data_IF_416653957415
#
_entry.id   IF_416653957415
#
_cell.length_a   1.000
_cell.length_b   1.000
_cell.length_c   1.000
_cell.angle_alpha   90.00
_cell.angle_beta   90.00
_cell.angle_gamma   90.00
#
_symmetry.space_group_name_H-M   'P 1'
#
loop_
_entity.id
_entity.type
_entity.pdbx_description
1 polymer ?
#
# COMPACT_ATOMS: atom_id res chain seq x y z
N UNK A 1 23.78 -2.12 16.71
CA UNK A 1 22.85 -0.87 16.83
C UNK A 1 22.68 -0.62 15.48
N UNK A 2 21.02 -0.51 15.27
CA UNK A 2 21.06 0.05 14.09
C UNK A 2 21.98 2.02 14.07
N UNK A 3 21.87 2.23 12.88
CA UNK A 3 22.27 3.78 12.78
C UNK A 3 20.95 4.60 12.95
N UNK A 4 20.87 5.64 13.48
CA UNK A 4 19.40 6.37 13.69
C UNK A 4 18.77 7.40 12.52
N UNK A 5 17.38 6.64 12.25
CA UNK A 5 16.86 6.97 11.19
C UNK A 5 16.31 7.84 11.14
N UNK A 6 17.08 9.17 9.95
CA UNK A 6 16.70 10.15 9.64
C UNK A 6 15.14 10.72 9.70
N UNK A 7 15.26 11.75 10.35
CA UNK A 7 13.79 12.84 10.77
C UNK A 7 13.32 13.14 9.77
N UNK A 8 12.14 13.65 9.51
CA UNK A 8 11.62 14.20 8.57
C UNK A 8 11.00 13.08 7.26
N UNK A 9 11.43 11.81 7.10
CA UNK A 9 11.17 11.18 6.03
C UNK A 9 9.33 10.68 5.91
N UNK A 10 9.05 10.87 4.57
CA UNK A 10 7.83 10.55 4.50
C UNK A 10 7.68 9.51 3.70
N UNK A 11 7.02 8.06 3.76
CA UNK A 11 6.46 7.28 2.86
C UNK A 11 5.91 7.33 1.71
N UNK A 12 6.77 6.93 0.34
CA UNK A 12 6.33 6.69 -0.96
C UNK A 12 4.27 7.01 -1.04
N UNK A 13 4.06 5.80 -0.38
CA UNK A 13 2.93 5.50 0.02
C UNK A 13 1.85 6.61 0.79
N UNK A 14 2.58 7.52 1.36
CA UNK A 14 1.71 8.65 2.30
C UNK A 14 0.67 9.26 1.55
N UNK A 15 -0.41 9.43 2.05
CA UNK A 15 -1.34 10.93 2.12
C UNK A 15 -1.12 11.84 2.24
N UNK A 16 -1.35 12.94 1.56
CA UNK A 16 -0.99 14.46 1.32
C UNK A 16 -1.88 15.38 1.45
N UNK A 17 -2.06 16.56 2.21
CA UNK A 17 -3.12 17.24 2.15
C UNK A 17 -3.65 17.76 1.36
N UNK A 18 -3.08 18.48 0.21
CA UNK A 18 -3.39 18.99 -1.08
C UNK A 18 -3.70 17.64 -2.26
N UNK A 19 -3.99 16.21 -1.92
CA UNK A 19 -4.24 15.28 -2.92
C UNK A 19 -5.67 14.48 -2.00
N UNK A 20 -6.52 15.08 -2.60
CA UNK A 20 -7.70 14.61 -2.47
C UNK A 20 -8.37 13.80 -3.42
N UNK A 21 -9.60 12.96 -2.52
CA UNK A 21 -10.56 12.40 -3.30
C UNK A 21 -11.59 12.89 -4.37
N UNK A 22 -11.51 13.02 -5.37
CA UNK A 22 -12.21 13.73 -6.49
C UNK A 22 -14.16 12.63 -6.11
N UNK A 23 -14.49 13.84 -5.85
CA UNK A 23 -15.96 13.56 -5.90
C UNK A 23 -16.68 13.57 -7.06
N UNK A 24 -17.30 12.16 -7.63
CA UNK A 24 -17.80 12.29 -8.64
C UNK A 24 -19.18 11.22 -8.95
N UNK A 25 -20.04 11.80 -9.78
CA UNK A 25 -21.20 10.72 -9.07
C UNK A 25 -21.35 9.65 -9.96
N UNK A 26 -21.76 8.91 -9.42
CA UNK A 26 -21.57 7.23 -9.56
C UNK A 26 -22.98 7.01 -10.19
N UNK A 27 -23.14 6.18 -11.10
CA UNK A 27 -24.15 5.76 -11.88
C UNK A 27 -24.31 4.19 -11.85
N UNK A 28 -25.34 3.36 -12.40
CA UNK A 28 -25.44 2.20 -12.60
C UNK A 28 -24.61 2.04 -14.25
N UNK A 29 -23.44 1.13 -14.07
CA UNK A 29 -22.66 0.49 -15.18
C UNK A 29 -23.93 0.01 -16.46
N UNK A 30 -23.66 0.73 -17.01
CA UNK A 30 -24.73 0.25 -18.48
C UNK A 30 -24.42 -1.10 -19.18
N UNK A 31 -24.96 -2.20 -19.70
CA UNK A 31 -25.19 -3.43 -19.94
C UNK A 31 -24.65 -4.42 -19.68
N UNK A 32 -23.57 -4.36 -18.10
CA UNK A 32 -23.67 -5.45 -16.70
C UNK A 32 -23.60 -4.59 -15.70
N UNK A 33 -23.50 -5.83 -14.67
CA UNK A 33 -23.63 -4.98 -13.46
C UNK A 33 -22.78 -4.48 -12.72
N UNK A 34 -22.77 -3.52 -11.91
CA UNK A 34 -21.75 -2.48 -11.13
C UNK A 34 -22.16 -0.98 -11.15
N UNK A 35 -21.21 -0.37 -10.89
CA UNK A 35 -21.10 0.96 -10.66
C UNK A 35 -20.53 1.72 -11.65
N UNK A 36 -20.41 2.56 -12.25
CA UNK A 36 -19.39 3.64 -13.10
C UNK A 36 -19.64 4.95 -12.62
N UNK A 37 -18.30 5.45 -13.24
CA UNK A 37 -18.68 6.91 -13.22
C UNK A 37 -19.68 7.74 -14.22
N UNK A 38 -20.42 8.74 -14.25
CA UNK A 38 -20.98 9.53 -15.62
C UNK A 38 -19.68 9.70 -16.63
N UNK A 39 -18.89 10.01 -16.18
CA UNK A 39 -17.82 10.44 -17.21
C UNK A 39 -16.34 9.62 -17.28
N UNK A 40 -17.12 8.20 -16.88
CA UNK A 40 -15.84 7.05 -16.75
C UNK A 40 -14.71 6.92 -18.24
N UNK A 41 -13.28 6.09 -17.55
CA UNK A 41 -12.75 6.64 -18.95
C UNK A 41 -12.04 4.96 -18.53
N UNK A 42 -11.01 3.99 -19.57
CA UNK A 42 -10.51 2.98 -19.07
C UNK A 42 -9.38 3.21 -17.88
N UNK A 43 -8.55 4.29 -17.64
CA UNK A 43 -8.36 4.59 -16.54
C UNK A 43 -8.47 4.26 -15.17
N UNK A 44 -10.10 4.22 -15.34
CA UNK A 44 -10.64 4.31 -13.83
C UNK A 44 -10.91 2.63 -13.09
N UNK A 45 -10.57 1.65 -14.46
CA UNK A 45 -10.75 0.14 -13.51
C UNK A 45 -9.10 0.08 -13.76
N UNK A 46 -9.38 -1.05 -12.81
CA UNK A 46 -8.10 -2.03 -13.26
C UNK A 46 -8.32 -3.10 -14.58
N UNK A 47 -7.11 -3.86 -14.25
CA UNK A 47 -7.24 -5.49 -15.38
C UNK A 47 -8.31 -6.27 -15.09
N UNK A 48 -8.72 -6.31 -13.95
CA UNK A 48 -10.29 -7.07 -13.38
C UNK A 48 -11.53 -6.64 -13.28
N UNK A 49 -11.29 -5.49 -13.71
CA UNK A 49 -12.65 -4.53 -14.25
C UNK A 49 -13.52 -3.55 -13.27
N UNK A 50 -12.74 -4.05 -12.00
CA UNK A 50 -13.49 -3.39 -10.56
C UNK A 50 -12.69 -1.31 -11.12
N UNK A 51 -13.79 -0.51 -10.13
CA UNK A 51 -14.21 0.67 -10.56
C UNK A 51 -13.29 1.09 -9.47
N UNK A 52 -12.07 2.32 -9.47
CA UNK A 52 -11.48 2.95 -8.74
C UNK A 52 -11.62 4.15 -8.42
N UNK A 53 -11.09 4.46 -6.96
CA UNK A 53 -11.42 6.29 -6.49
C UNK A 53 -10.45 7.13 -7.60
N UNK A 54 -10.66 8.20 -7.58
CA UNK A 54 -10.39 9.24 -8.14
C UNK A 54 -9.60 9.79 -7.64
N UNK A 55 -8.58 10.21 -7.62
CA UNK A 55 -7.56 11.18 -6.68
C UNK A 55 -6.48 12.21 -7.31
N UNK A 56 -6.40 13.29 -6.50
CA UNK A 56 -5.69 14.39 -7.20
C UNK A 56 -4.31 14.04 -6.99
N UNK A 57 -3.23 13.82 -8.28
CA UNK A 57 -2.11 13.94 -7.78
C UNK A 57 -1.08 15.08 -7.69
N UNK A 58 -0.64 15.51 -7.06
CA UNK A 58 0.38 16.94 -7.11
C UNK A 58 1.76 16.81 -7.14
N UNK A 59 2.73 17.88 -7.81
CA UNK A 59 3.95 17.49 -7.65
C UNK A 59 4.22 17.47 -6.47
N UNK A 60 5.21 17.32 -6.05
CA UNK A 60 5.81 17.11 -4.99
C UNK A 60 6.11 18.49 -3.94
N UNK A 61 6.30 19.62 -4.58
CA UNK A 61 6.23 20.93 -4.07
C UNK A 61 4.95 21.63 -3.88
N UNK A 62 4.00 20.99 -4.00
CA UNK A 62 2.11 21.49 -3.76
C UNK A 62 1.62 20.15 -3.34
N UNK A 63 2.05 19.50 -2.73
CA UNK A 63 1.16 18.15 -2.24
C UNK A 63 0.58 18.24 -0.98
N UNK A 64 1.27 20.01 0.16
CA UNK A 64 0.49 20.67 1.32
C UNK A 64 1.59 19.46 2.27
N UNK A 65 1.25 19.37 2.93
CA UNK A 65 1.21 18.37 4.75
C UNK A 65 1.34 16.94 4.53
N UNK A 66 2.40 15.83 4.78
CA UNK A 66 2.19 14.98 4.67
C UNK A 66 0.73 14.45 5.59
N UNK A 67 -0.04 13.25 4.86
CA UNK A 67 -0.83 12.94 5.85
C UNK A 67 -0.34 11.04 6.41
N UNK A 68 0.29 10.97 7.56
CA UNK A 68 0.74 9.92 7.60
C UNK A 68 -0.40 8.42 8.52
N UNK A 69 -1.68 8.95 8.62
CA UNK A 69 -2.49 8.19 8.39
C UNK A 69 -3.39 7.63 7.54
N UNK A 70 -3.27 8.36 6.27
CA UNK A 70 -3.48 8.25 5.27
C UNK A 70 -2.65 7.45 3.55
N UNK A 71 -3.48 6.64 2.99
CA UNK A 71 -2.47 5.95 1.94
C UNK A 71 -3.30 6.57 0.59
N UNK A 72 -2.22 6.99 0.49
CA UNK A 72 -2.66 7.40 -1.28
C UNK A 72 -2.90 6.22 -2.54
N UNK A 73 -4.47 6.21 -3.07
CA UNK A 73 -4.41 5.48 -3.79
C UNK A 73 -3.76 4.58 -4.38
N UNK A 74 -3.50 5.44 -5.72
CA UNK A 74 -2.23 5.44 -6.76
C UNK A 74 -0.59 5.34 -6.22
N UNK A 75 -0.77 5.48 -5.42
CA UNK A 75 0.82 5.04 -5.02
C UNK A 75 0.94 3.73 -4.17
N UNK A 76 -0.65 3.31 -3.45
CA UNK A 76 -0.44 2.18 -2.93
C UNK A 76 -0.38 1.20 -4.60
N UNK A 77 -1.61 0.98 -4.90
CA UNK A 77 -1.63 0.41 -6.36
C UNK A 77 -0.57 0.31 -7.01
N UNK A 78 0.40 1.40 -7.29
CA UNK A 78 1.50 1.10 -8.20
C UNK A 78 2.65 0.67 -7.26
N UNK A 79 3.10 0.70 -5.95
CA UNK A 79 3.65 -0.39 -5.02
C UNK A 79 3.31 -1.62 -5.02
N UNK A 80 2.54 -1.91 -5.12
CA UNK A 80 1.95 -3.34 -4.98
C UNK A 80 1.74 -4.09 -6.35
N UNK A 81 1.33 -3.43 -7.62
CA UNK A 81 1.35 -4.07 -8.79
C UNK A 81 3.32 -4.20 -9.16
N UNK A 82 3.95 -3.49 -8.92
CA UNK A 82 5.26 -3.60 -8.85
C UNK A 82 5.85 -4.02 -7.96
N UNK A 83 5.55 -4.34 -6.91
CA UNK A 83 6.21 -5.00 -5.89
C UNK A 83 7.33 -3.55 -5.29
N UNK A 84 7.04 -2.34 -5.11
CA UNK A 84 8.06 -1.74 -4.95
C UNK A 84 8.04 -1.10 -3.22
N UNK A 85 8.96 -0.76 -3.07
CA UNK A 85 9.39 -0.71 -1.46
C UNK A 85 8.11 0.53 -1.37
N UNK A 86 7.22 0.53 -0.67
CA UNK A 86 6.50 1.37 0.23
C UNK A 86 7.29 2.66 0.98
N UNK A 87 8.18 2.71 1.17
CA UNK A 87 8.89 3.85 1.66
C UNK A 87 9.67 4.91 0.71
N UNK A 88 10.24 4.10 0.00
CA UNK A 88 11.47 4.94 -1.22
C UNK A 88 11.11 4.48 -2.47
N UNK A 89 9.80 3.68 -2.61
CA UNK A 89 9.44 3.88 -3.92
C UNK A 89 10.42 2.53 -5.12
N UNK A 90 11.58 2.34 -4.32
CA UNK A 90 12.66 0.95 -4.95
C UNK A 90 11.65 0.23 -5.65
N UNK A 91 12.30 -0.41 -7.03
CA UNK A 91 11.66 -1.47 -7.59
C UNK A 91 12.37 -2.69 -7.35
N UNK A 92 12.46 -3.76 -6.86
CA UNK A 92 13.26 -4.75 -6.05
C UNK A 92 14.01 -5.20 -7.49
N UNK A 93 15.47 -5.77 -6.88
CA UNK A 93 16.56 -6.21 -8.15
C UNK A 93 16.00 -7.14 -8.69
N UNK A 94 15.57 -8.03 -8.20
CA UNK A 94 15.06 -9.30 -8.54
C UNK A 94 13.36 -9.18 -8.51
N UNK A 95 12.59 -9.20 -9.70
CA UNK A 95 10.81 -9.21 -9.66
C UNK A 95 10.60 -10.63 -9.36
N UNK A 96 11.04 -11.72 -9.30
CA UNK A 96 10.86 -12.88 -9.17
C UNK A 96 11.09 -13.57 -7.93
N UNK A 97 12.11 -12.84 -7.47
CA UNK A 97 12.43 -13.04 -6.03
C UNK A 97 11.45 -12.95 -4.70
N UNK A 98 11.84 -13.19 -3.36
CA UNK A 98 10.96 -12.99 -2.28
C UNK A 98 11.07 -11.55 -1.83
N UNK A 99 9.86 -11.00 -1.69
CA UNK A 99 9.54 -9.86 -1.16
C UNK A 99 9.28 -9.67 0.44
N UNK A 100 9.96 -8.51 1.06
CA UNK A 100 9.87 -8.43 2.97
C UNK A 100 8.57 -7.99 2.66
N UNK A 101 8.09 -8.48 3.81
CA UNK A 101 6.56 -7.46 4.10
C UNK A 101 6.48 -7.20 5.80
N UNK A 102 6.81 -5.65 6.17
CA UNK A 102 6.31 -5.71 7.40
C UNK A 102 4.89 -5.17 7.90
N UNK A 103 4.85 -5.63 8.67
CA UNK A 103 3.17 -5.62 8.91
C UNK A 103 3.44 -5.15 10.57
N UNK A 104 1.94 -4.66 10.57
CA UNK A 104 1.99 -4.36 12.61
C UNK A 104 1.42 -5.73 12.98
N UNK A 105 2.13 -5.93 14.31
CA UNK A 105 1.79 -7.30 14.86
C UNK A 105 0.30 -7.36 14.89
N UNK A 106 -0.73 -8.10 14.98
CA UNK A 106 -1.92 -8.06 15.22
C UNK A 106 -2.16 -9.67 16.19
N UNK A 107 -1.25 -10.48 16.29
CA UNK A 107 -1.52 -11.11 17.27
C UNK A 107 -0.33 -12.62 16.77
N UNK A 108 0.62 -12.66 16.45
CA UNK A 108 1.54 -13.21 15.58
C UNK A 108 2.54 -13.18 14.97
N UNK A 109 3.02 -14.35 13.97
CA UNK A 109 3.85 -14.25 12.53
C UNK A 109 2.60 -14.44 11.56
N UNK A 110 3.42 -13.21 10.62
CA UNK A 110 2.72 -13.40 9.39
C UNK A 110 2.81 -15.12 9.07
N UNK A 111 1.34 -15.50 8.31
CA UNK A 111 1.10 -16.47 7.80
C UNK A 111 0.85 -16.71 6.67
N UNK A 112 1.10 -18.30 6.05
CA UNK A 112 0.80 -18.68 4.43
C UNK A 112 -0.73 -18.02 4.22
N UNK A 113 -0.92 -17.26 3.11
CA UNK A 113 -2.40 -17.24 2.57
C UNK A 113 -2.98 -15.60 3.54
N UNK A 114 -1.79 -15.00 4.66
CA UNK A 114 -2.09 -13.99 4.80
C UNK A 114 -2.57 -12.79 4.13
N UNK A 115 -3.34 -11.99 3.89
CA UNK A 115 -4.13 -11.10 3.23
C UNK A 115 -3.69 -9.65 3.99
N UNK A 116 -2.85 -8.99 2.88
CA UNK A 116 -2.33 -7.59 2.99
C UNK A 116 -2.52 -6.22 2.18
N UNK A 117 -2.93 -5.07 2.47
CA UNK A 117 -3.02 -3.93 2.36
C UNK A 117 -1.64 -3.00 1.74
N UNK A 118 -0.56 -3.71 2.79
CA UNK A 118 0.95 -2.76 2.56
C UNK A 118 1.55 -3.25 2.04
N UNK A 119 2.38 -2.66 0.91
CA UNK A 119 3.34 -3.27 -0.29
C UNK A 119 4.47 -3.34 0.49
N UNK A 120 5.47 -3.86 0.05
CA UNK A 120 6.68 -4.35 0.23
C UNK A 120 7.39 -3.49 0.77
N UNK A 121 8.38 -3.72 1.34
CA UNK A 121 9.91 -2.91 2.54
C UNK A 121 10.98 -3.79 2.07
N UNK A 122 11.97 -2.27 1.38
CA UNK A 122 13.23 -3.35 1.60
C UNK A 122 13.98 -3.19 2.66
N UNK A 123 14.79 -3.82 2.88
CA UNK A 123 15.85 -4.01 4.41
C UNK A 123 16.08 -3.07 4.72
N UNK A 124 16.29 -1.76 4.00
CA UNK A 124 16.74 -0.87 4.92
C UNK A 124 15.75 0.64 5.39
N UNK A 125 14.94 0.13 4.26
CA UNK A 125 13.32 1.02 4.60
C UNK A 125 12.55 -0.17 6.12
N UNK A 126 12.90 -1.26 6.38
CA UNK A 126 12.52 -1.95 7.09
C UNK A 126 12.88 -0.91 8.61
N UNK A 127 14.63 -1.14 8.40
CA UNK A 127 15.03 -0.35 9.65
C UNK A 127 14.59 0.93 9.97
N UNK A 128 14.62 1.62 8.69
CA UNK A 128 14.00 3.05 9.15
C UNK A 128 12.70 3.36 10.00
N UNK A 129 11.26 2.13 9.24
CA UNK A 129 10.28 2.31 9.56
C UNK A 129 10.05 1.67 10.98
N UNK A 130 10.69 0.41 11.64
CA UNK A 130 11.04 0.20 12.86
C UNK A 130 11.50 1.52 14.09
N UNK A 131 12.16 2.21 13.26
CA UNK A 131 12.67 3.81 14.17
C UNK A 131 11.55 4.57 14.34
N UNK A 132 10.82 4.62 13.19
CA UNK A 132 9.83 5.97 13.05
C UNK A 132 8.15 5.56 13.02
N UNK A 133 8.00 4.59 12.35
CA UNK A 133 6.51 4.26 12.46
C UNK A 133 5.88 4.26 14.02
N UNK A 134 5.05 4.94 14.66
CA UNK A 134 4.20 4.85 15.89
C UNK A 134 3.78 3.76 16.01
N UNK A 135 3.02 3.32 14.69
CA UNK A 135 2.68 1.97 14.64
C UNK A 135 3.24 0.69 14.90
N UNK A 136 4.73 0.59 14.78
CA UNK A 136 5.54 -0.47 14.68
C UNK A 136 6.63 -0.33 15.79
N UNK A 137 6.47 0.83 16.37
CA UNK A 137 7.75 1.54 17.71
C UNK A 137 7.18 0.18 18.89
N UNK A 138 8.06 0.11 19.55
CA UNK A 138 8.37 -0.77 20.39
C UNK A 138 8.49 -2.48 20.50
N UNK A 139 8.46 -2.39 19.22
CA UNK A 139 8.63 -3.98 18.50
C UNK A 139 7.17 -4.72 18.38
N UNK A 140 6.35 -3.11 17.73
CA UNK A 140 4.61 -3.93 17.84
C UNK A 140 5.04 -4.46 15.72
N UNK A 141 5.73 -5.68 15.31
CA UNK A 141 5.66 -5.55 14.35
C UNK A 141 6.14 -6.70 13.95
N UNK A 142 5.52 -7.45 12.87
CA UNK A 142 5.92 -8.99 12.75
C UNK A 142 6.44 -8.70 10.93
N UNK A 143 7.30 -9.43 10.66
CA UNK A 143 8.06 -9.60 9.22
C UNK A 143 8.21 -10.61 8.65
N UNK A 144 8.11 -11.00 7.46
CA UNK A 144 8.32 -12.46 6.36
C UNK A 144 8.76 -11.71 5.34
N UNK A 145 9.56 -13.15 5.02
CA UNK A 145 9.60 -13.06 3.16
C UNK A 145 7.99 -13.70 2.55
N UNK A 146 7.99 -13.11 1.36
CA UNK A 146 7.22 -13.96 0.50
C UNK A 146 7.27 -14.26 -0.80
N UNK A 147 7.40 -15.13 -1.20
CA UNK A 147 7.82 -15.97 -2.38
C UNK A 147 7.16 -15.68 -3.52
N UNK A 148 5.52 -15.47 -3.21
CA UNK A 148 4.37 -15.21 -4.02
C UNK A 148 3.71 -14.43 -3.82
N UNK A 149 3.26 -13.33 -4.27
CA UNK A 149 1.93 -12.48 -4.16
C UNK A 149 0.86 -12.27 -4.87
N UNK A 150 -0.21 -13.06 -5.48
CA UNK A 150 -0.64 -12.81 -6.34
C UNK A 150 -2.35 -11.56 -5.54
N UNK A 151 -2.32 -10.87 -6.78
CA UNK A 151 -3.73 -10.22 -6.35
C UNK A 151 -4.58 -11.05 -5.90
N UNK A 152 -4.76 -11.01 -4.77
CA UNK A 152 -6.33 -10.85 -3.75
C UNK A 152 -8.10 -10.55 -4.31
N UNK A 153 -7.79 -8.96 -4.31
CA UNK A 153 -9.04 -8.05 -4.37
C UNK A 153 -8.37 -6.75 -4.24
N UNK A 154 -9.27 -6.33 -3.68
CA UNK A 154 -9.46 -4.64 -3.22
C UNK A 154 -10.13 -4.03 -2.06
N UNK A 155 -9.68 -3.02 -1.54
CA UNK A 155 -10.60 -2.47 -0.16
C UNK A 155 -10.95 -1.36 -0.83
N UNK A 156 -12.39 -1.41 -0.35
CA UNK A 156 -12.94 0.65 -0.72
C UNK A 156 -14.43 0.38 -0.23
N UNK A 157 -15.05 1.23 -0.51
CA UNK A 157 -16.14 1.56 0.17
C UNK A 157 -17.47 1.05 -0.86
N UNK A 158 -18.33 0.25 -0.28
CA UNK A 158 -19.23 -0.83 -1.10
C UNK A 158 -20.64 0.25 -1.69
N UNK A 159 -21.33 0.30 -2.72
CA UNK A 159 -21.83 0.57 -3.27
C UNK A 159 -23.46 -0.43 -3.42
N UNK A 160 -24.64 0.45 -2.37
CA UNK A 160 -25.74 -0.77 -2.57
C UNK A 160 -26.36 -0.67 -3.62
N UNK A 161 -26.71 -2.34 -4.63
CA UNK A 161 -26.91 -2.69 -5.77
C UNK A 161 -28.12 -1.57 -6.37
N UNK A 162 -28.59 -1.11 -5.44
CA UNK A 162 -30.55 -0.62 -6.15
C UNK A 162 -30.56 0.96 -5.93
N UNK A 163 -29.48 1.42 -5.15
CA UNK A 163 -29.51 2.95 -4.91
C UNK A 163 -28.05 3.49 -5.54
N UNK A 164 -26.85 2.65 -5.25
CA UNK A 164 -26.06 3.08 -5.59
C UNK A 164 -25.16 4.19 -4.84
N UNK A 165 -25.78 4.23 -3.85
CA UNK A 165 -25.16 5.22 -2.14
C UNK A 165 -23.73 4.11 -1.75
N UNK A 166 -22.83 4.59 -1.42
CA UNK A 166 -22.43 3.94 -0.28
C UNK A 166 -22.98 3.45 0.68
N UNK A 167 -22.84 2.16 1.33
CA UNK A 167 -22.95 1.35 2.12
C UNK A 167 -22.54 1.76 3.46
N UNK A 168 -23.16 2.47 4.87
CA UNK A 168 -22.74 3.06 5.91
C UNK A 168 -21.47 2.41 6.42
N UNK A 169 -21.94 1.09 6.37
CA UNK A 169 -20.89 0.26 7.60
C UNK A 169 -19.96 -0.77 6.82
N UNK A 170 -19.60 -0.22 5.36
CA UNK A 170 -18.72 -1.04 4.63
C UNK A 170 -17.83 -0.19 3.47
N UNK A 171 -17.38 1.08 4.56
CA UNK A 171 -16.25 2.39 3.89
C UNK A 171 -14.92 1.71 3.29
N UNK A 172 -14.65 0.36 4.11
CA UNK A 172 -13.56 -0.20 3.77
C UNK A 172 -13.58 -1.62 3.54
N UNK A 173 -14.21 -2.02 2.74
CA UNK A 173 -14.96 -3.81 3.00
C UNK A 173 -13.33 -4.18 1.90
N UNK A 174 -13.32 -5.89 2.41
CA UNK A 174 -12.44 -6.35 1.59
C UNK A 174 -12.87 -6.98 0.82
N UNK A 175 -12.98 -6.94 -0.33
CA UNK A 175 -13.78 -7.51 -2.05
C UNK A 175 -12.51 -8.47 -2.74
N UNK A 176 -13.05 -9.73 -2.83
CA UNK A 176 -12.09 -10.74 -3.62
C UNK A 176 -12.56 -10.38 -5.08
N UNK A 177 -11.07 -10.25 -5.74
CA UNK A 177 -11.24 -10.30 -7.68
C UNK A 177 -12.65 -11.54 -8.14
N UNK A 178 -13.22 -10.86 -8.92
CA UNK A 178 -14.42 -12.42 -9.75
C UNK A 178 -15.87 -12.40 -8.31
N UNK A 179 -15.89 -12.06 -6.88
CA UNK A 179 -17.10 -12.22 -6.26
C UNK A 179 -18.40 -11.46 -7.13
N UNK A 180 -18.99 -11.62 -6.29
CA UNK A 180 -20.41 -10.79 -6.96
C UNK A 180 -20.30 -8.95 -6.35
N UNK A 181 -19.57 -9.17 -5.13
CA UNK A 181 -19.49 -7.78 -4.66
C UNK A 181 -18.21 -6.97 -5.56
N UNK A 182 -17.46 -7.09 -6.04
CA UNK A 182 -16.75 -6.74 -6.95
C UNK A 182 -17.29 -5.87 -8.02
N UNK A 183 -18.07 -5.79 -8.90
CA UNK A 183 -18.59 -4.90 -9.82
C UNK A 183 -19.40 -3.60 -8.86
N UNK A 184 -19.64 -3.73 -7.47
CA UNK A 184 -20.08 -2.97 -6.20
C UNK A 184 -19.06 -2.14 -6.06
N UNK A 185 -17.88 -2.22 -5.18
CA UNK A 185 -16.92 -1.70 -4.83
C UNK A 185 -15.82 -0.45 -5.75
N UNK A 186 -16.10 0.60 -5.04
CA UNK A 186 -14.86 1.62 -5.16
C UNK A 186 -13.75 1.42 -4.77
N UNK A 187 -12.76 0.78 -5.51
CA UNK A 187 -11.52 0.36 -4.82
C UNK A 187 -10.57 1.93 -4.54
N UNK A 188 -10.32 1.44 -3.68
CA UNK A 188 -9.19 2.49 -2.53
C UNK A 188 -7.72 1.92 -2.64
N UNK A 189 -7.49 0.80 -2.16
CA UNK A 189 -6.40 -0.13 -2.38
C UNK A 189 -6.32 -1.43 -2.97
N UNK A 190 -5.72 -1.93 -3.27
CA UNK A 190 -4.97 -3.51 -3.54
C UNK A 190 -4.52 -3.78 -2.76
N UNK A 191 -5.14 -5.44 -2.44
CA UNK A 191 -4.81 -6.34 -1.56
C UNK A 191 -4.67 -7.76 -2.24
N UNK A 192 -3.35 -7.75 -1.45
CA UNK A 192 -2.42 -9.48 -1.82
C UNK A 192 -2.79 -10.20 -1.29
N UNK A 193 -2.57 -11.17 -1.64
CA UNK A 193 -2.50 -12.92 -0.92
C UNK A 193 -0.88 -13.43 -0.85
N UNK A 194 -0.01 -13.54 0.74
CA UNK A 194 1.30 -13.97 1.08
C UNK A 194 1.42 -15.05 0.48
N UNK A 195 2.27 -16.07 -0.40
CA UNK A 195 2.29 -17.18 -0.41
C UNK A 195 3.98 -17.73 -0.16
N UNK A 196 4.03 -19.19 0.03
CA UNK A 196 5.71 -19.28 0.05
C UNK A 196 6.14 -18.21 1.12
N UNK A 197 5.68 -17.80 2.17
CA UNK A 197 5.90 -17.12 3.32
C UNK A 197 6.66 -17.91 4.33
N UNK A 198 8.13 -17.18 4.59
CA UNK A 198 9.44 -17.27 5.95
C UNK A 198 9.27 -16.14 6.38
N UNK A 199 9.27 -16.63 7.87
CA UNK A 199 9.54 -15.34 8.65
C UNK A 199 11.17 -15.13 8.44
N UNK A 200 10.92 -13.34 8.72
CA UNK A 200 12.32 -12.58 8.35
C UNK A 200 12.79 -12.61 10.13
N UNK A 201 13.94 -12.75 9.92
CA UNK A 201 14.81 -12.07 11.26
C UNK A 201 15.05 -10.64 10.58
N UNK A 202 14.61 -9.68 11.22
CA UNK A 202 15.27 -8.49 10.58
C UNK A 202 16.61 -7.78 11.15
N UNK A 203 16.97 -8.32 12.55
CA UNK A 203 18.23 -8.65 12.71
C UNK A 203 19.25 -8.90 12.40
N UNK A 204 19.01 -10.28 11.72
CA UNK A 204 19.84 -10.74 10.70
C UNK A 204 19.85 -10.20 9.44
N UNK A 205 18.96 -9.83 8.67
CA UNK A 205 18.98 -9.12 7.79
C UNK A 205 19.45 -7.51 7.88
N UNK A 206 19.54 -6.81 9.07
CA UNK A 206 20.19 -5.70 9.57
C UNK A 206 21.65 -5.78 9.78
N UNK A 207 22.35 -7.07 10.16
CA UNK A 207 23.30 -7.00 10.29
C UNK A 207 24.49 -7.53 8.88
N UNK A 208 23.88 -8.65 8.16
CA UNK A 208 23.99 -9.05 7.05
C UNK A 208 24.14 -7.66 5.95
N UNK A 209 23.72 -6.44 5.84
CA UNK A 209 23.72 -5.56 5.11
C UNK A 209 25.03 -4.53 5.46
N UNK A 210 25.15 -4.62 7.00
CA UNK A 210 26.30 -3.84 7.60
C UNK A 210 26.01 -2.34 8.06
N UNK A 211 26.75 -1.88 9.09
CA UNK A 211 26.08 -0.44 9.65
C UNK A 211 26.79 0.39 8.43
N UNK A 212 27.77 0.61 7.55
CA UNK A 212 27.85 1.67 6.85
C UNK A 212 26.89 1.31 5.73
N UNK A 213 26.75 0.48 5.07
CA UNK A 213 25.50 0.19 4.21
C UNK A 213 24.21 1.10 4.51
N UNK A 214 23.60 0.80 5.58
CA UNK A 214 22.30 1.26 6.50
C UNK A 214 22.96 2.48 6.16
N UNK A 215 23.29 3.32 6.92
CA UNK A 215 23.83 4.58 6.84
C UNK A 215 24.05 5.45 5.58
N UNK A 216 24.45 4.53 4.73
CA UNK A 216 24.53 5.48 2.78
C UNK A 216 23.21 5.17 2.81
N UNK A 217 22.54 4.03 2.56
CA UNK A 217 20.98 3.80 2.20
C UNK A 217 20.03 4.55 3.04
N UNK A 218 20.28 5.26 4.17
CA UNK A 218 19.21 5.33 5.43
C UNK A 218 19.28 7.07 4.17
N UNK A 219 20.73 7.90 3.96
CA UNK A 219 20.92 9.02 3.30
C UNK A 219 20.43 9.09 2.23
N UNK A 220 20.19 7.90 1.35
CA UNK A 220 20.00 8.05 0.10
C UNK A 220 18.27 8.14 0.18
N UNK A 221 17.52 7.27 1.06
CA UNK A 221 15.98 7.34 1.43
C UNK A 221 15.89 9.18 1.96
N UNK A 222 16.64 9.40 2.57
CA UNK A 222 16.44 10.64 3.00
C UNK A 222 15.99 11.90 1.74
N UNK A 223 17.14 11.67 0.98
CA UNK A 223 17.10 12.69 -0.52
C UNK A 223 16.11 12.72 -1.24
N UNK A 224 15.31 11.22 -1.19
CA UNK A 224 14.44 10.73 -2.26
C UNK A 224 13.05 11.52 -1.27
N UNK A 225 12.62 11.06 0.18
CA UNK A 225 11.41 11.04 0.53
C UNK A 225 11.16 12.07 1.37
N UNK A 226 12.41 13.02 2.20
CA UNK A 226 12.33 14.16 2.74
C UNK A 226 11.60 15.23 2.44
N UNK A 227 10.63 16.14 2.64
CA UNK A 227 10.02 17.31 2.30
C UNK A 227 11.17 18.52 2.38
N UNK A 228 11.28 18.58 1.37
CA UNK A 228 12.00 20.27 1.42
C UNK A 228 11.11 21.57 1.51
#
# INVERSE_FOLDING_TARGET
MLPPAPPGLVPYIAGWSEEKLLARPIIRRPVVPGIAYVDETPYDRDSFGVLWVRYVLRPKRRRGSPEFRNVHPYRQRRAMLNMMCQVCARVPADPHGPHLFLLKDSGGAIREGELTTSPPVCVPCAAISIQLCHALHGGRFVAAWARHVPAWGVVGPLHHPRTLQPIPRCAMEHVKYGSEWAPWVRAARTMVELRGVTPADLDREFAALGRDRLEEEFARVAQLTTVA
#
